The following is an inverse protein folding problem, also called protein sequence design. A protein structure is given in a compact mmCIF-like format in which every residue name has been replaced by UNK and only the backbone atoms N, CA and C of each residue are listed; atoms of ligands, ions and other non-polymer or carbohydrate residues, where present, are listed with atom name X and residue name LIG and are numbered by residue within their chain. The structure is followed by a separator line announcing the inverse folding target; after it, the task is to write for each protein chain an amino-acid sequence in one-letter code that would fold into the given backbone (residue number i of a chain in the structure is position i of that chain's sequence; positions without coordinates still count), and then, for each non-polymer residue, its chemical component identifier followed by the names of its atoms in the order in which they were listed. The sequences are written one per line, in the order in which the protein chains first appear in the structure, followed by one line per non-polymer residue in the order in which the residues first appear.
data_IF_481083001864
#
_entry.id   IF_481083001864
#
_cell.length_a   1.000
_cell.length_b   1.000
_cell.length_c   1.000
_cell.angle_alpha   90.00
_cell.angle_beta   90.00
_cell.angle_gamma   90.00
#
_symmetry.space_group_name_H-M   'P 1'
#
loop_
_entity.id
_entity.type
_entity.pdbx_description
1 polymer ?
#
# COMPACT_ATOMS: atom_id res chain seq x y z
N UNK A 1 -30.24 23.72 23.68
CA UNK A 1 -30.07 21.92 23.73
C UNK A 1 -30.13 21.32 22.82
N UNK A 2 -29.48 21.66 21.90
CA UNK A 2 -29.71 20.91 19.88
C UNK A 2 -28.46 20.93 19.75
N UNK A 3 -27.45 21.94 19.88
CA UNK A 3 -25.68 21.56 19.92
C UNK A 3 -25.03 20.28 19.91
N UNK A 4 -25.55 20.03 21.52
CA UNK A 4 -24.84 18.85 21.91
C UNK A 4 -24.98 17.71 21.20
N UNK A 5 -26.03 17.55 20.72
CA UNK A 5 -25.73 16.19 19.68
C UNK A 5 -25.71 16.60 18.11
N UNK A 6 -25.39 17.73 17.72
CA UNK A 6 -24.10 17.86 16.65
C UNK A 6 -23.08 17.06 17.01
N UNK A 7 -22.27 17.85 18.05
CA UNK A 7 -21.23 17.32 18.38
C UNK A 7 -20.82 16.44 18.85
N UNK A 8 -21.35 15.13 19.37
CA UNK A 8 -21.59 13.88 19.35
C UNK A 8 -21.43 13.02 18.14
N UNK A 9 -22.37 13.67 16.82
CA UNK A 9 -22.16 12.87 15.32
C UNK A 9 -21.46 13.38 14.75
N UNK A 10 -20.38 14.57 15.26
CA UNK A 10 -19.06 15.15 14.34
C UNK A 10 -18.12 13.89 15.10
N UNK A 11 -17.82 14.05 16.25
CA UNK A 11 -16.84 12.78 16.57
C UNK A 11 -17.53 11.76 16.58
N UNK A 12 -18.48 11.24 16.07
CA UNK A 12 -18.73 9.36 15.69
C UNK A 12 -18.42 9.24 14.46
N UNK A 13 -18.50 10.20 13.13
CA UNK A 13 -18.12 10.26 12.11
C UNK A 13 -16.57 10.24 11.84
N UNK A 14 -15.50 10.82 12.64
CA UNK A 14 -14.42 11.33 12.94
C UNK A 14 -13.87 9.96 13.22
N UNK A 15 -14.46 8.94 13.99
CA UNK A 15 -13.60 7.38 14.80
C UNK A 15 -14.12 6.50 13.93
N UNK A 16 -15.12 6.41 12.90
CA UNK A 16 -15.57 5.49 12.12
C UNK A 16 -14.12 5.28 10.58
N UNK A 17 -14.00 6.31 10.41
CA UNK A 17 -13.03 6.15 9.39
C UNK A 17 -11.62 5.32 9.18
N UNK A 18 -10.89 5.50 10.89
CA UNK A 18 -9.54 4.28 11.03
C UNK A 18 -9.68 2.97 11.26
N UNK A 19 -10.89 2.97 11.38
CA UNK A 19 -11.05 1.00 11.44
C UNK A 19 -11.62 0.24 9.95
N UNK A 20 -11.73 0.93 8.66
CA UNK A 20 -11.82 0.12 7.92
C UNK A 20 -10.18 -0.16 7.33
N UNK A 21 -9.59 0.77 7.21
CA UNK A 21 -8.31 0.57 6.58
C UNK A 21 -7.51 0.01 6.94
N UNK A 22 -7.32 -0.59 8.38
CA UNK A 22 -6.70 -1.50 9.20
C UNK A 22 -7.00 -2.61 8.84
N UNK A 23 -8.38 -3.26 8.60
CA UNK A 23 -8.70 -4.80 8.31
C UNK A 23 -8.22 -5.30 7.29
N UNK A 24 -8.13 -4.29 6.19
CA UNK A 24 -7.77 -4.48 5.09
C UNK A 24 -6.08 -4.48 4.79
N UNK A 25 -5.40 -3.87 5.61
CA UNK A 25 -3.87 -4.26 6.14
C UNK A 25 -3.55 -5.29 6.54
N UNK A 26 -3.74 -6.03 7.32
CA UNK A 26 -4.08 -7.17 8.24
C UNK A 26 -4.36 -8.77 7.18
N UNK A 27 -5.53 -8.14 6.70
CA UNK A 27 -6.01 -9.31 5.27
C UNK A 27 -4.51 -9.75 4.68
N UNK A 28 -3.93 -8.08 3.69
CA UNK A 28 -3.01 -8.21 2.79
C UNK A 28 -1.62 -8.76 3.40
N UNK A 29 -1.20 -8.41 4.55
CA UNK A 29 -0.46 -8.99 5.16
C UNK A 29 -0.22 -10.83 5.05
N UNK A 30 -1.53 -11.02 5.99
CA UNK A 30 -1.77 -12.76 6.38
C UNK A 30 -1.73 -13.50 4.53
N UNK A 31 -1.75 -12.62 3.76
CA UNK A 31 -2.08 -13.23 2.30
C UNK A 31 -0.11 -13.32 1.91
N UNK A 32 0.23 -12.39 2.21
CA UNK A 32 1.76 -11.96 1.70
C UNK A 32 2.62 -13.53 2.64
N UNK A 33 1.99 -13.55 4.10
CA UNK A 33 2.88 -14.30 5.52
C UNK A 33 2.42 -15.95 4.63
N UNK A 34 1.37 -16.34 4.08
CA UNK A 34 0.76 -17.46 3.19
C UNK A 34 1.97 -18.62 2.98
N UNK A 35 2.86 -17.37 2.42
CA UNK A 35 3.98 -17.62 1.13
C UNK A 35 5.41 -17.72 1.85
N UNK A 36 5.28 -17.53 2.97
CA UNK A 36 6.36 -17.81 4.08
C UNK A 36 7.54 -18.86 4.07
N UNK A 37 8.79 -19.17 4.19
CA UNK A 37 9.11 -20.54 3.72
C UNK A 37 9.26 -20.76 2.47
N UNK A 38 8.29 -20.71 1.79
CA UNK A 38 8.33 -21.67 0.43
C UNK A 38 9.34 -21.27 -0.92
N UNK A 39 10.25 -22.14 -1.51
CA UNK A 39 10.77 -22.17 -2.40
C UNK A 39 10.25 -22.29 -3.75
N UNK A 40 10.74 -21.02 -4.28
CA UNK A 40 9.57 -20.86 -6.18
C UNK A 40 11.06 -21.86 -6.96
N UNK A 41 10.60 -22.27 -7.91
CA UNK A 41 11.56 -22.44 -9.15
C UNK A 41 12.12 -21.89 -9.91
N UNK A 42 11.47 -20.02 -9.93
CA UNK A 42 11.48 -19.18 -10.78
C UNK A 42 10.37 -18.32 -10.74
N UNK A 43 10.73 -17.21 -11.75
CA UNK A 43 9.92 -15.95 -12.02
C UNK A 43 8.94 -16.91 -12.92
N UNK A 44 8.72 -17.96 -13.30
CA UNK A 44 7.39 -18.37 -14.42
C UNK A 44 6.69 -19.61 -13.32
N UNK A 45 7.16 -19.48 -11.94
CA UNK A 45 5.96 -20.31 -11.37
C UNK A 45 5.05 -19.90 -11.26
N UNK A 46 4.04 -20.65 -11.11
CA UNK A 46 2.29 -20.39 -11.03
C UNK A 46 2.74 -19.77 -9.54
N UNK A 47 2.90 -20.54 -8.53
CA UNK A 47 2.87 -20.07 -6.71
C UNK A 47 3.95 -18.66 -6.84
N UNK A 48 5.22 -18.41 -7.52
CA UNK A 48 6.12 -17.43 -7.90
C UNK A 48 5.44 -15.88 -8.37
N UNK A 49 4.31 -16.32 -9.19
CA UNK A 49 3.45 -14.92 -9.69
C UNK A 49 2.38 -14.59 -8.88
N UNK A 50 1.79 -15.75 -8.40
CA UNK A 50 0.79 -15.55 -7.17
C UNK A 50 1.19 -14.89 -6.13
N UNK A 51 2.36 -15.07 -5.43
CA UNK A 51 3.13 -14.96 -4.23
C UNK A 51 3.78 -13.18 -4.25
N UNK A 52 4.21 -12.72 -5.79
CA UNK A 52 4.71 -11.73 -6.52
C UNK A 52 3.37 -10.81 -6.43
N UNK A 53 2.53 -11.10 -7.08
CA UNK A 53 1.04 -10.05 -7.08
C UNK A 53 0.56 -9.72 -5.43
N UNK A 54 0.39 -10.56 -4.34
CA UNK A 54 0.13 -10.63 -3.19
C UNK A 54 1.22 -9.61 -2.82
N UNK A 55 2.80 -9.76 -2.69
CA UNK A 55 3.33 -8.74 -2.03
C UNK A 55 3.35 -7.43 -2.91
N UNK A 56 3.13 -7.62 -4.21
CA UNK A 56 2.57 -5.88 -4.67
C UNK A 56 1.58 -5.34 -4.33
N UNK A 57 0.62 -5.70 -4.08
CA UNK A 57 -0.36 -5.72 -3.39
C UNK A 57 -0.50 -5.06 -2.28
N UNK A 58 0.34 -5.56 -0.85
CA UNK A 58 0.49 -5.35 0.18
C UNK A 58 1.21 -3.98 0.10
N UNK A 59 2.24 -4.24 -1.06
CA UNK A 59 3.37 -2.52 -1.00
C UNK A 59 2.69 -1.71 -1.29
N UNK A 60 1.77 -1.40 -2.17
CA UNK A 60 1.12 -0.50 -3.37
C UNK A 60 -0.13 -0.06 -2.10
N UNK A 61 -0.60 -1.14 -1.40
CA UNK A 61 -1.46 -0.46 -0.01
C UNK A 61 -0.64 0.69 1.17
N UNK A 62 0.46 -0.57 1.60
CA UNK A 62 1.31 0.63 2.33
C UNK A 62 1.60 1.59 1.84
N UNK A 63 1.96 1.75 0.79
CA UNK A 63 2.14 3.09 0.26
C UNK A 63 1.28 4.37 0.05
N UNK A 64 -0.14 3.94 -0.01
CA UNK A 64 -1.09 4.57 -0.16
C UNK A 64 -1.29 5.09 1.54
N UNK A 65 -1.24 4.34 2.28
CA UNK A 65 -2.05 4.49 3.46
C UNK A 65 -0.77 5.34 4.41
N UNK A 66 0.49 5.60 4.38
CA UNK A 66 1.71 6.32 4.49
C UNK A 66 1.73 7.68 4.04
N UNK A 67 1.81 7.91 2.45
CA UNK A 67 1.91 8.64 1.91
C UNK A 67 0.86 9.46 0.95
N UNK A 68 -0.42 8.78 1.09
CA UNK A 68 -1.69 8.88 -0.22
C UNK A 68 -1.26 8.51 -1.33
N UNK A 69 -0.16 8.31 -1.80
CA UNK A 69 -0.13 8.13 -3.09
C UNK A 69 -1.21 6.22 -4.03
N UNK A 70 -1.58 6.81 -4.65
CA UNK A 70 -2.35 4.94 -5.19
C UNK A 70 -1.24 4.62 -6.54
N UNK A 71 -0.80 3.83 -6.16
CA UNK A 71 -0.32 2.82 -6.92
C UNK A 71 -0.37 2.04 -7.81
N UNK A 72 -0.25 1.64 -9.35
CA UNK A 72 -1.28 0.43 -9.76
C UNK A 72 -0.08 -1.06 -9.20
N UNK A 73 -0.19 -1.76 -8.32
CA UNK A 73 0.38 -3.34 -8.25
C UNK A 73 0.73 -3.49 -9.46
N UNK A 74 0.46 -3.46 -11.10
CA UNK A 74 0.37 -4.36 -12.22
C UNK A 74 1.73 -3.37 -13.02
N UNK A 75 1.89 -2.07 -12.90
CA UNK A 75 2.97 -1.26 -13.01
C UNK A 75 4.14 -1.46 -12.73
N UNK A 76 4.05 -1.57 -11.73
CA UNK A 76 5.31 -1.73 -10.80
C UNK A 76 6.01 -3.10 -10.42
N UNK A 77 7.10 -3.55 -10.63
CA UNK A 77 7.78 -4.76 -9.78
C UNK A 77 7.72 -4.37 -8.32
N UNK A 78 7.82 -5.57 -7.16
CA UNK A 78 8.10 -6.11 -6.25
C UNK A 78 9.14 -5.27 -5.54
N UNK A 79 10.25 -4.79 -6.79
CA UNK A 79 11.73 -4.27 -6.25
C UNK A 79 11.36 -2.51 -6.09
N UNK A 80 10.42 -2.26 -7.73
CA UNK A 80 10.36 -0.84 -7.85
C UNK A 80 9.32 -0.36 -6.69
N UNK A 81 8.24 -0.38 -6.41
CA UNK A 81 7.52 -0.44 -4.66
C UNK A 81 8.27 -0.44 -3.53
N UNK A 82 9.18 -1.15 -2.93
CA UNK A 82 10.06 -1.21 -2.03
C UNK A 82 10.83 0.12 -2.33
N UNK A 83 11.51 0.24 -3.23
CA UNK A 83 12.49 1.34 -3.85
C UNK A 83 11.71 3.08 -3.96
N UNK A 84 10.32 2.82 -4.02
CA UNK A 84 9.32 4.12 -4.08
C UNK A 84 8.71 4.20 -2.72
N UNK A 85 8.93 3.47 -2.29
CA UNK A 85 8.60 3.39 -0.58
C UNK A 85 9.58 3.62 0.50
N UNK A 86 10.85 3.60 -0.32
CA UNK A 86 12.12 3.96 0.38
C UNK A 86 12.40 5.57 -0.01
N UNK A 87 12.40 6.06 -1.22
CA UNK A 87 12.40 7.49 -1.89
C UNK A 87 11.33 8.10 -1.19
N UNK A 88 10.10 7.79 -1.30
CA UNK A 88 8.91 8.49 -0.36
C UNK A 88 9.04 8.76 1.01
N UNK A 89 9.95 7.93 1.74
CA UNK A 89 10.74 8.29 2.96
C UNK A 89 11.20 9.28 3.42
N UNK A 90 12.44 9.65 2.34
CA UNK A 90 13.54 10.27 2.50
C UNK A 90 13.24 12.39 1.46
N UNK A 91 12.20 12.19 0.67
CA UNK A 91 11.92 12.92 0.28
C UNK A 91 11.81 14.13 0.76
N UNK A 92 12.05 15.86 0.45
CA UNK A 92 11.28 16.75 0.98
C UNK A 92 10.35 17.00 1.34
N UNK A 93 9.82 17.53 2.32
CA UNK A 93 8.23 17.92 2.10
C UNK A 93 7.81 18.37 1.20
N UNK A 94 8.38 19.66 0.51
CA UNK A 94 8.12 20.14 -0.69
C UNK A 94 8.02 19.83 -2.01
N UNK A 95 8.95 18.72 -1.99
CA UNK A 95 9.10 17.99 -3.21
C UNK A 95 7.38 16.65 -3.24
N UNK A 96 7.22 17.02 -4.59
CA UNK A 96 6.23 16.75 -5.33
C UNK A 96 6.40 14.81 -5.57
N UNK A 97 5.44 14.16 -5.21
CA UNK A 97 5.50 12.68 -5.26
C UNK A 97 6.22 12.12 -7.06
N UNK A 98 5.32 12.84 -7.80
CA UNK A 98 5.35 12.39 -9.41
C UNK A 98 6.95 12.83 -9.79
N UNK A 99 7.92 13.45 -9.12
CA UNK A 99 8.92 13.90 -9.77
C UNK A 99 9.92 12.27 -9.49
N UNK A 100 9.76 11.72 -8.62
CA UNK A 100 10.39 10.42 -8.09
C UNK A 100 9.66 9.24 -8.84
N UNK A 101 8.44 9.08 -9.26
CA UNK A 101 7.67 7.92 -9.61
C UNK A 101 7.84 8.08 -11.73
N UNK A 102 8.44 9.00 -11.67
CA UNK A 102 9.08 9.57 -13.34
C UNK A 102 10.36 8.78 -13.43
N UNK A 103 11.48 8.43 -12.53
CA UNK A 103 12.64 7.69 -12.62
C UNK A 103 12.24 6.00 -12.82
N UNK A 104 10.92 5.59 -12.57
CA UNK A 104 10.73 4.32 -12.49
C UNK A 104 10.03 3.60 -14.31
N UNK A 105 10.62 2.86 -14.79
CA UNK A 105 9.88 2.05 -15.90
C UNK A 105 8.76 1.62 -15.52
N UNK A 106 7.64 2.25 -16.14
CA UNK A 106 6.49 1.37 -15.91
C UNK A 106 6.31 0.10 -17.43
N UNK A 107 6.40 -1.16 -16.00
CA UNK A 107 6.01 -2.57 -17.02
C UNK A 107 4.75 -2.15 -17.76
N UNK A 108 4.58 -2.71 -18.79
CA UNK A 108 3.17 -2.96 -19.67
C UNK A 108 2.62 -3.75 -19.37
#
# INVERSE_FOLDING_TARGET
MKWKWILFAAILCLTGGVCQVQSSEKDLLSQVWAYNGKSYQGVQSPEYISYDLALRNYLTNQIRQRFGVSLDPKKYSGFDLLEIGSLFKCKKSSEPFDLFLKGFPKHP
#
